data_IF_631590180093
#
_entry.id   IF_631590180093
#
_cell.length_a   1.000
_cell.length_b   1.000
_cell.length_c   1.000
_cell.angle_alpha   90.00
_cell.angle_beta   90.00
_cell.angle_gamma   90.00
#
_symmetry.space_group_name_H-M   'P 1'
#
loop_
_entity.id
_entity.type
_entity.pdbx_description
1 polymer ?
#
# COMPACT_ATOMS: atom_id res chain seq x y z
N UNK A 1 27.94 12.05 -15.82
CA UNK A 1 26.92 10.92 -15.50
C UNK A 1 27.15 9.64 -14.52
N UNK A 2 26.67 9.29 -13.70
CA UNK A 2 26.61 8.62 -12.49
C UNK A 2 26.09 7.43 -12.90
N UNK A 3 25.84 6.37 -13.29
CA UNK A 3 25.97 5.14 -13.09
C UNK A 3 25.63 4.38 -11.82
N UNK A 4 24.55 4.42 -11.50
CA UNK A 4 23.99 3.49 -10.51
C UNK A 4 24.16 1.92 -10.92
N UNK A 5 24.88 1.38 -10.40
CA UNK A 5 24.27 -0.10 -10.48
C UNK A 5 23.86 -1.10 -9.36
N UNK A 6 22.14 -1.58 -9.91
CA UNK A 6 21.64 -2.94 -9.00
C UNK A 6 22.47 -3.61 -8.37
N UNK A 7 22.71 -4.03 -7.66
CA UNK A 7 23.42 -5.65 -7.73
C UNK A 7 22.53 -6.74 -6.64
N UNK A 8 22.41 -7.33 -7.52
CA UNK A 8 21.29 -8.59 -6.86
C UNK A 8 22.40 -9.25 -5.82
N UNK A 9 21.66 -9.32 -4.21
CA UNK A 9 22.90 -9.97 -2.78
C UNK A 9 21.64 -11.64 -3.20
N UNK A 10 22.07 -12.47 -3.74
CA UNK A 10 21.43 -13.92 -3.31
C UNK A 10 21.93 -14.61 -1.86
N UNK A 11 21.32 -14.41 -1.29
CA UNK A 11 21.91 -14.81 0.22
C UNK A 11 21.58 -16.52 -0.03
N UNK A 12 22.90 -17.08 0.46
CA UNK A 12 22.76 -18.36 0.88
C UNK A 12 22.38 -18.75 2.20
N UNK A 13 21.58 -19.73 2.61
CA UNK A 13 21.61 -20.35 3.66
C UNK A 13 22.35 -21.42 4.25
N UNK A 14 23.04 -20.97 4.91
CA UNK A 14 24.07 -21.89 5.83
C UNK A 14 22.91 -22.69 7.15
N UNK A 15 22.60 -24.00 6.82
CA UNK A 15 22.02 -24.82 7.36
C UNK A 15 23.05 -25.38 9.03
N UNK A 16 22.85 -24.90 10.11
CA UNK A 16 23.70 -25.17 11.54
C UNK A 16 22.61 -26.17 12.27
N UNK A 17 22.16 -27.27 12.67
CA UNK A 17 21.39 -28.12 13.61
C UNK A 17 22.81 -27.47 14.95
N UNK A 18 21.57 -27.76 15.79
CA UNK A 18 21.93 -27.89 16.97
C UNK A 18 20.37 -28.55 17.75
N UNK A 19 21.18 -29.75 18.51
CA UNK A 19 20.67 -30.19 19.39
C UNK A 19 19.02 -30.24 20.56
N UNK A 20 18.59 -30.35 20.61
CA UNK A 20 17.11 -30.86 21.48
C UNK A 20 17.98 -30.68 22.97
N UNK A 21 17.50 -30.20 23.96
CA UNK A 21 17.12 -30.44 25.35
C UNK A 21 15.82 -30.36 25.79
N UNK A 22 15.19 -31.35 26.21
CA UNK A 22 13.80 -30.60 26.89
C UNK A 22 14.17 -30.71 28.12
N UNK A 23 12.95 -29.17 28.60
CA UNK A 23 12.82 -29.10 30.31
C UNK A 23 11.85 -28.48 30.58
N UNK A 24 10.43 -29.09 30.90
CA UNK A 24 9.28 -28.16 31.58
C UNK A 24 9.33 -27.12 31.77
N UNK A 25 8.52 -26.32 31.57
CA UNK A 25 8.20 -24.92 32.63
C UNK A 25 6.70 -24.30 31.81
N UNK A 26 6.18 -24.42 32.76
CA UNK A 26 4.44 -24.03 32.31
C UNK A 26 3.94 -22.58 32.73
N UNK A 27 5.12 -21.56 32.84
CA UNK A 27 4.80 -20.23 33.52
C UNK A 27 5.38 -19.08 32.60
N UNK A 28 6.12 -19.78 31.17
CA UNK A 28 6.50 -18.49 30.24
C UNK A 28 5.57 -18.29 29.34
N UNK A 29 4.46 -18.81 28.69
CA UNK A 29 3.86 -18.33 27.62
C UNK A 29 2.92 -16.64 28.14
N UNK A 30 2.62 -16.64 28.95
CA UNK A 30 2.09 -15.38 29.59
C UNK A 30 3.07 -14.17 29.19
N UNK A 31 4.27 -14.12 29.72
CA UNK A 31 5.42 -13.12 29.27
C UNK A 31 5.94 -13.53 28.49
N UNK A 32 5.70 -14.54 27.22
CA UNK A 32 6.38 -14.28 25.73
C UNK A 32 5.30 -13.49 25.26
N UNK A 33 4.18 -13.72 24.90
CA UNK A 33 2.81 -13.24 24.65
C UNK A 33 3.30 -11.51 24.80
N UNK A 34 3.06 -11.34 25.59
CA UNK A 34 3.01 -9.72 26.22
C UNK A 34 4.46 -9.38 25.83
N UNK A 35 5.72 -10.07 25.95
CA UNK A 35 7.02 -9.69 24.99
C UNK A 35 7.06 -9.22 23.75
N UNK A 36 6.25 -10.18 22.91
CA UNK A 36 6.13 -10.58 21.24
C UNK A 36 5.41 -8.91 21.05
N UNK A 37 4.13 -8.99 21.84
CA UNK A 37 3.22 -7.12 22.10
C UNK A 37 4.26 -6.18 21.66
N UNK A 38 5.05 -6.39 23.17
CA UNK A 38 6.36 -4.68 22.89
C UNK A 38 6.92 -4.28 21.83
N UNK A 39 7.69 -5.87 21.01
CA UNK A 39 9.11 -5.97 20.39
C UNK A 39 8.00 -5.09 19.16
N UNK A 40 6.81 -6.27 18.98
CA UNK A 40 5.93 -5.57 17.73
C UNK A 40 5.24 -3.98 17.75
N UNK A 41 5.42 -3.38 18.88
CA UNK A 41 4.64 -2.01 19.00
C UNK A 41 6.10 -1.05 18.79
N UNK A 42 7.04 -1.64 19.37
CA UNK A 42 8.57 -1.30 19.25
C UNK A 42 9.08 -1.09 17.78
N UNK A 43 8.67 -2.24 16.80
CA UNK A 43 8.79 -2.36 15.50
C UNK A 43 8.09 -1.32 14.57
N UNK A 44 6.55 -1.25 14.91
CA UNK A 44 5.87 -0.09 14.46
C UNK A 44 6.41 1.18 15.09
N UNK A 45 6.67 1.44 15.93
CA UNK A 45 7.36 3.02 16.22
C UNK A 45 8.62 3.19 15.86
N UNK A 46 9.14 2.32 14.90
CA UNK A 46 10.73 2.76 14.66
C UNK A 46 10.10 2.61 12.60
N UNK A 47 8.86 2.70 12.06
CA UNK A 47 8.78 2.56 10.74
C UNK A 47 8.21 3.61 10.27
N UNK A 48 8.38 4.09 8.80
CA UNK A 48 7.86 5.13 8.12
C UNK A 48 6.43 4.99 7.89
N UNK A 49 6.05 3.67 8.35
CA UNK A 49 4.29 3.54 8.25
C UNK A 49 4.16 3.59 10.00
N UNK A 50 3.18 4.79 9.75
CA UNK A 50 2.81 4.56 11.36
C UNK A 50 1.32 4.91 11.27
N UNK A 51 0.71 4.41 12.64
CA UNK A 51 -0.87 4.08 13.04
C UNK A 51 -1.05 5.03 14.06
N UNK A 52 -1.77 5.62 14.49
CA UNK A 52 -2.36 6.15 15.29
C UNK A 52 -4.16 6.42 15.49
N UNK A 53 -4.67 5.33 16.49
CA UNK A 53 -6.35 5.36 16.01
C UNK A 53 -6.28 4.90 14.79
N UNK A 54 -7.53 4.78 13.88
CA UNK A 54 -7.95 4.23 12.58
C UNK A 54 -7.45 5.21 11.71
N UNK A 55 -5.96 6.11 11.96
CA UNK A 55 -5.14 6.81 10.78
C UNK A 55 -4.09 5.81 10.47
N UNK A 56 -3.33 5.65 9.20
CA UNK A 56 -2.02 4.89 8.60
C UNK A 56 -1.46 6.29 8.24
N UNK A 57 -0.28 6.73 8.31
CA UNK A 57 0.29 7.21 7.38
C UNK A 57 1.75 6.48 6.84
N UNK A 58 1.48 6.39 5.07
CA UNK A 58 2.49 5.72 4.91
C UNK A 58 3.30 6.98 3.93
N UNK A 59 4.01 7.35 4.39
CA UNK A 59 5.19 8.28 3.76
C UNK A 59 6.61 8.15 3.73
N UNK A 60 6.63 6.70 2.40
CA UNK A 60 7.60 6.19 1.98
C UNK A 60 7.90 5.92 0.57
N UNK A 61 8.39 5.63 -0.15
CA UNK A 61 8.49 4.80 -1.40
C UNK A 61 7.96 3.20 -1.53
N UNK A 62 7.29 2.84 -2.47
CA UNK A 62 6.57 1.88 -2.62
C UNK A 62 7.91 0.82 -2.92
N UNK A 63 8.28 -0.07 -2.18
CA UNK A 63 8.77 -1.00 -1.88
C UNK A 63 8.40 -2.28 -0.99
N UNK A 64 9.03 -3.31 -1.46
CA UNK A 64 8.63 -4.93 -0.66
C UNK A 64 8.26 -4.47 0.69
N UNK A 65 9.51 -3.55 1.65
CA UNK A 65 9.68 -3.31 2.93
C UNK A 65 8.39 -2.78 3.74
N UNK A 66 8.24 -1.28 2.74
CA UNK A 66 7.22 -0.25 3.02
C UNK A 66 5.78 -0.94 3.29
N UNK A 67 5.75 -1.55 1.90
CA UNK A 67 4.33 -2.04 1.43
C UNK A 67 4.09 -3.41 2.42
N UNK A 68 4.97 -4.44 3.14
CA UNK A 68 4.64 -5.53 4.11
C UNK A 68 4.02 -4.88 5.32
N UNK A 69 4.93 -3.89 5.36
CA UNK A 69 4.83 -2.98 6.67
C UNK A 69 3.29 -2.58 6.91
N UNK A 70 2.58 -1.98 5.84
CA UNK A 70 1.28 -0.94 5.50
C UNK A 70 0.48 -2.48 5.80
N UNK A 71 0.67 -3.59 4.95
CA UNK A 71 -0.23 -4.97 4.64
C UNK A 71 -0.32 -5.92 6.35
N UNK A 72 0.99 -5.73 7.09
CA UNK A 72 1.17 -5.79 8.49
C UNK A 72 0.12 -5.01 9.64
N UNK A 73 -0.11 -4.23 9.10
CA UNK A 73 -0.61 -2.82 10.13
C UNK A 73 -2.02 -3.22 9.98
N UNK A 74 -2.94 -3.12 8.36
CA UNK A 74 -4.15 -3.69 7.97
C UNK A 74 -4.64 -4.93 8.21
N UNK A 75 -3.52 -5.59 8.25
CA UNK A 75 -4.08 -7.22 8.77
C UNK A 75 -4.64 -7.16 10.45
N UNK A 76 -3.76 -6.66 11.09
CA UNK A 76 -3.76 -6.40 12.40
C UNK A 76 -5.22 -6.04 12.95
N UNK A 77 -5.43 -4.55 12.47
CA UNK A 77 -6.85 -4.16 12.36
C UNK A 77 -7.64 -5.32 12.27
N UNK A 78 -7.68 -5.59 11.08
CA UNK A 78 -8.69 -6.67 10.78
C UNK A 78 -8.63 -7.92 11.07
N UNK A 79 -7.75 -8.40 12.17
CA UNK A 79 -7.61 -9.95 13.21
C UNK A 79 -8.19 -9.17 14.49
N UNK A 80 -8.45 -7.86 15.07
CA UNK A 80 -9.10 -6.95 16.09
C UNK A 80 -10.04 -6.67 16.11
N UNK A 81 -10.91 -6.35 14.68
CA UNK A 81 -12.12 -6.29 14.48
C UNK A 81 -12.85 -7.76 14.44
N UNK A 82 -12.54 -8.92 13.88
CA UNK A 82 -12.77 -10.32 14.20
C UNK A 82 -13.02 -10.67 15.57
N UNK A 83 -12.19 -10.56 16.20
CA UNK A 83 -11.99 -11.03 17.54
C UNK A 83 -12.77 -9.88 18.19
N UNK A 84 -13.69 -8.60 18.14
CA UNK A 84 -14.13 -7.74 18.73
C UNK A 84 -15.71 -8.44 18.33
N UNK A 85 -15.90 -8.90 16.93
CA UNK A 85 -16.91 -9.27 16.19
C UNK A 85 -17.35 -10.46 17.26
N UNK A 86 -16.29 -11.17 17.38
CA UNK A 86 -16.54 -13.04 17.94
C UNK A 86 -17.28 -12.81 19.23
N UNK A 87 -16.82 -11.56 19.63
CA UNK A 87 -17.50 -11.08 21.50
C UNK A 87 -18.55 -10.58 21.55
N UNK A 88 -19.49 -10.47 20.56
CA UNK A 88 -20.60 -9.98 20.60
C UNK A 88 -21.68 -11.12 20.09
N UNK A 89 -22.62 -11.14 21.23
CA UNK A 89 -23.32 -12.55 21.01
C UNK A 89 -24.79 -11.89 20.42
N UNK A 90 -24.68 -10.68 19.82
CA UNK A 90 -26.08 -10.53 19.35
C UNK A 90 -25.92 -9.21 18.79
N UNK A 91 -26.21 -9.13 17.20
CA UNK A 91 -26.09 -8.19 16.46
C UNK A 91 -24.28 -8.11 15.65
N UNK A 92 -24.25 -7.12 14.68
CA UNK A 92 -23.32 -7.17 13.94
C UNK A 92 -22.49 -6.03 14.17
N UNK A 93 -21.05 -5.85 14.35
CA UNK A 93 -20.31 -4.87 15.11
C UNK A 93 -19.74 -3.98 13.24
N UNK A 94 -20.43 -2.85 13.26
CA UNK A 94 -20.25 -1.65 11.98
C UNK A 94 -18.68 -1.52 12.64
N UNK A 95 -18.26 -1.89 11.18
CA UNK A 95 -16.31 -1.14 11.36
C UNK A 95 -16.00 0.43 10.93
N UNK A 96 -15.63 0.90 11.78
CA UNK A 96 -15.16 2.50 11.69
C UNK A 96 -14.39 2.40 10.77
N UNK A 97 -14.29 2.44 9.44
CA UNK A 97 -12.98 3.17 8.63
C UNK A 97 -11.57 2.92 8.92
N UNK A 98 -10.35 2.62 8.44
CA UNK A 98 -9.38 3.26 8.71
C UNK A 98 -9.03 4.43 7.57
N UNK A 99 -8.19 5.44 7.68
CA UNK A 99 -8.03 6.55 7.07
C UNK A 99 -6.25 6.00 6.39
N UNK A 100 -6.19 5.78 5.19
CA UNK A 100 -4.66 5.97 4.86
C UNK A 100 -4.28 6.90 4.08
N UNK A 101 -3.55 7.94 4.81
CA UNK A 101 -2.81 8.94 4.26
C UNK A 101 -1.36 8.25 3.35
N UNK A 102 -1.27 9.11 1.83
CA UNK A 102 -0.42 9.00 1.02
C UNK A 102 0.16 9.83 1.06
N UNK A 103 1.67 9.82 1.20
CA UNK A 103 2.62 11.19 0.61
C UNK A 103 4.30 10.09 0.27
N UNK A 104 3.79 9.71 -0.94
CA UNK A 104 5.04 8.77 -1.83
C UNK A 104 4.99 9.04 -3.00
N UNK A 105 6.65 8.85 -3.40
CA UNK A 105 6.96 9.46 -5.12
C UNK A 105 6.54 7.90 -5.96
N UNK A 106 5.77 7.07 -5.45
CA UNK A 106 6.15 5.41 -5.69
C UNK A 106 6.76 4.83 -5.91
N UNK A 107 7.20 3.75 -6.68
CA UNK A 107 8.14 2.81 -6.37
C UNK A 107 7.91 1.65 -7.55
N UNK A 108 8.25 0.08 -6.86
CA UNK A 108 8.17 -0.84 -7.49
C UNK A 108 6.32 -1.65 -7.68
N UNK A 109 6.09 -1.60 -8.47
CA UNK A 109 4.55 -2.08 -9.63
C UNK A 109 4.43 -3.46 -8.83
N UNK A 110 4.85 -3.59 -9.00
CA UNK A 110 3.95 -5.14 -7.80
C UNK A 110 3.92 -4.96 -6.57
N UNK A 111 4.70 -4.46 -5.57
CA UNK A 111 4.24 -3.87 -4.65
C UNK A 111 2.94 -2.82 -4.20
N UNK A 112 3.08 -2.38 -5.63
CA UNK A 112 1.70 -1.65 -5.78
C UNK A 112 0.34 -2.36 -5.95
N UNK A 113 0.69 -3.31 -6.08
CA UNK A 113 -0.60 -3.86 -7.07
C UNK A 113 -0.98 -4.81 -5.44
N UNK A 114 0.44 -5.24 -4.82
CA UNK A 114 0.06 -6.27 -3.66
C UNK A 114 -0.70 -5.17 -2.63
N UNK A 115 -0.30 -3.98 -2.52
CA UNK A 115 -1.44 -3.22 -1.58
C UNK A 115 -2.74 -2.96 -1.87
N UNK A 116 -2.86 -2.62 -3.47
CA UNK A 116 -4.64 -2.73 -4.25
C UNK A 116 -5.32 -4.02 -3.67
N UNK A 117 -4.49 -4.87 -4.05
CA UNK A 117 -5.48 -5.87 -3.34
C UNK A 117 -5.54 -6.20 -1.62
N UNK A 118 -4.53 -5.77 -0.93
CA UNK A 118 -4.65 -6.02 0.51
C UNK A 118 -6.29 -4.72 1.00
N UNK A 119 -5.86 -3.60 0.54
CA UNK A 119 -6.80 -2.68 0.83
C UNK A 119 -8.54 -3.24 0.50
N UNK A 120 -8.22 -3.97 -0.84
CA UNK A 120 -9.57 -4.01 -1.44
C UNK A 120 -10.45 -5.01 -0.87
N UNK A 121 -9.57 -5.77 -0.44
CA UNK A 121 -9.82 -7.29 0.46
C UNK A 121 -9.96 -6.83 1.76
N UNK A 122 -10.03 -5.87 2.50
CA UNK A 122 -9.60 -5.70 4.03
C UNK A 122 -11.52 -5.43 4.35
N UNK A 123 -11.31 -6.15 5.57
CA UNK A 123 -12.62 -6.47 5.90
C UNK A 123 -13.11 -4.85 6.49
N UNK A 124 -12.33 -4.37 7.52
CA UNK A 124 -12.44 -2.52 7.67
C UNK A 124 -12.38 -1.57 6.45
N UNK A 125 -13.34 -0.96 5.88
CA UNK A 125 -13.34 0.00 4.95
C UNK A 125 -12.37 0.62 5.00
N UNK A 126 -11.12 1.28 3.79
CA UNK A 126 -10.24 1.75 3.69
C UNK A 126 -10.57 2.82 3.19
N UNK A 127 -10.43 4.04 3.91
CA UNK A 127 -10.23 5.28 2.81
C UNK A 127 -9.15 6.10 2.83
N UNK A 128 -8.72 6.08 1.46
CA UNK A 128 -7.67 6.85 1.20
C UNK A 128 -7.77 8.69 0.74
N UNK A 129 -6.34 8.68 1.51
CA UNK A 129 -6.44 10.62 1.41
C UNK A 129 -4.95 10.49 0.64
N UNK A 130 -5.17 11.42 -0.60
CA UNK A 130 -3.38 12.07 -0.89
C UNK A 130 -3.39 13.41 -0.09
N UNK A 131 -1.91 13.23 0.64
CA UNK A 131 -1.69 14.51 1.95
C UNK A 131 -0.23 14.55 1.31
N UNK A 132 -0.12 15.59 0.57
CA UNK A 132 1.41 15.95 0.04
C UNK A 132 1.47 15.58 -1.69
N UNK A 133 1.46 14.34 -1.89
CA UNK A 133 1.63 13.84 -3.20
C UNK A 133 1.74 12.13 -3.28
N UNK A 134 0.64 11.74 -4.66
CA UNK A 134 1.37 10.61 -4.98
C UNK A 134 1.04 10.02 -6.30
N UNK A 135 2.35 9.44 -6.73
CA UNK A 135 3.08 9.21 -7.59
C UNK A 135 2.87 8.09 -8.23
N UNK A 136 3.37 7.83 -9.56
CA UNK A 136 3.55 6.04 -9.96
C UNK A 136 2.75 5.32 -9.28
N UNK A 137 3.86 4.10 -8.68
CA UNK A 137 2.58 2.94 -8.03
C UNK A 137 2.02 3.34 -6.76
N UNK A 138 2.14 4.71 -6.30
CA UNK A 138 1.65 5.54 -5.27
C UNK A 138 0.26 5.21 -5.12
N UNK A 139 -0.31 5.81 -6.32
CA UNK A 139 -1.64 6.39 -7.26
C UNK A 139 -2.11 4.55 -7.19
N UNK A 140 -1.98 3.57 -7.29
CA UNK A 140 -2.83 2.18 -6.90
C UNK A 140 -3.11 2.42 -6.09
N UNK A 141 -2.81 2.48 -4.78
CA UNK A 141 -2.99 2.41 -3.28
C UNK A 141 -4.17 3.60 -3.34
N UNK A 142 -4.07 4.81 -3.65
CA UNK A 142 -4.66 6.15 -3.84
C UNK A 142 -6.27 5.28 -4.13
N UNK A 143 -5.97 5.19 -5.10
CA UNK A 143 -7.60 5.05 -6.17
C UNK A 143 -8.03 3.48 -5.03
N UNK A 144 -7.29 2.64 -4.75
CA UNK A 144 -7.65 1.61 -3.89
C UNK A 144 -9.17 1.92 -2.89
N UNK A 145 -8.91 2.70 -2.44
CA UNK A 145 -9.72 2.65 -1.27
C UNK A 145 -11.11 2.80 -1.51
N UNK A 146 -11.77 2.62 -0.33
CA UNK A 146 -13.50 2.56 -0.47
C UNK A 146 -14.40 3.76 -0.44
N UNK A 147 -13.55 5.19 0.15
CA UNK A 147 -13.79 6.50 -0.35
C UNK A 147 -12.28 6.94 -0.62
N UNK A 148 -12.52 8.29 -1.39
CA UNK A 148 -10.56 8.27 -1.81
C UNK A 148 -10.82 10.14 -1.50
N UNK A 149 -9.79 10.91 -0.99
CA UNK A 149 -10.18 11.77 -0.61
C UNK A 149 -8.55 12.26 -1.26
N UNK A 150 -8.13 13.56 -1.14
CA UNK A 150 -7.28 14.67 -1.57
C UNK A 150 -7.07 16.01 -0.46
N UNK A 151 -5.86 16.15 -0.16
CA UNK A 151 -6.22 17.84 0.60
C UNK A 151 -5.89 18.99 -0.39
N UNK A 152 -6.36 19.93 -0.54
CA UNK A 152 -6.41 21.12 -1.91
C UNK A 152 -5.17 21.30 -2.28
N UNK A 153 -4.00 20.95 -1.44
CA UNK A 153 -2.10 21.66 -2.12
C UNK A 153 -1.73 19.88 -2.59
N UNK A 154 -2.50 19.08 -2.56
CA UNK A 154 -1.71 17.95 -3.10
C UNK A 154 -1.68 17.65 -4.36
N UNK A 155 -0.73 16.82 -4.76
CA UNK A 155 -0.67 16.66 -6.34
C UNK A 155 -0.75 15.19 -6.82
N UNK A 156 -0.69 14.92 -7.45
CA UNK A 156 -0.87 13.50 -8.19
C UNK A 156 -0.03 13.46 -10.05
N UNK A 157 0.81 12.50 -9.77
CA UNK A 157 1.13 11.75 -10.96
C UNK A 157 1.12 10.73 -11.61
N UNK A 158 0.35 10.47 -13.04
CA UNK A 158 0.46 8.62 -13.20
C UNK A 158 1.93 8.80 -14.67
N UNK A 159 2.03 7.63 -14.93
CA UNK A 159 2.81 8.00 -15.84
C UNK A 159 3.21 6.19 -16.55
N UNK A 160 3.55 5.78 -17.98
CA UNK A 160 4.06 5.05 -17.95
C UNK A 160 5.09 4.20 -17.28
N UNK A 161 4.91 2.29 -17.22
CA UNK A 161 6.34 2.10 -16.42
C UNK A 161 7.25 2.08 -17.65
N UNK A 162 8.11 2.90 -16.34
CA UNK A 162 9.86 2.66 -16.54
C UNK A 162 10.45 1.67 -16.03
N UNK A 163 11.70 0.99 -17.03
CA UNK A 163 12.01 -0.47 -16.54
C UNK A 163 13.13 -0.04 -17.47
N UNK A 164 14.10 -0.83 -17.22
CA UNK A 164 15.61 -0.61 -17.90
C UNK A 164 16.44 -2.23 -17.77
N UNK A 165 16.70 -3.16 -18.44
CA UNK A 165 17.50 -4.05 -18.40
C UNK A 165 18.98 -4.36 -19.58
N UNK A 166 19.56 -5.03 -19.60
CA UNK A 166 21.23 -5.12 -19.75
C UNK A 166 20.64 -6.98 -20.28
N UNK A 167 21.06 -7.41 -21.03
CA UNK A 167 21.43 -8.72 -21.32
C UNK A 167 21.28 -9.59 -23.23
N UNK A 168 20.90 -10.83 -23.01
CA UNK A 168 21.13 -11.42 -24.70
C UNK A 168 19.79 -10.91 -24.93
N UNK A 169 19.76 -11.35 -26.71
CA UNK A 169 18.64 -10.31 -27.73
C UNK A 169 17.47 -11.17 -27.33
N UNK A 170 17.35 -12.48 -26.54
CA UNK A 170 15.94 -13.52 -26.10
C UNK A 170 15.06 -12.62 -24.71
N UNK A 171 16.49 -12.38 -23.67
CA UNK A 171 16.29 -11.80 -22.50
C UNK A 171 15.55 -10.71 -22.37
N UNK A 172 15.84 -9.87 -23.43
CA UNK A 172 14.95 -8.08 -24.17
C UNK A 172 14.42 -8.60 -24.69
N UNK A 173 14.19 -9.44 -25.90
CA UNK A 173 12.83 -9.47 -26.19
C UNK A 173 11.55 -10.23 -25.13
N UNK A 174 11.65 -11.20 -23.74
CA UNK A 174 11.08 -11.36 -22.96
C UNK A 174 10.72 -10.46 -22.19
N UNK A 175 11.66 -9.18 -21.62
CA UNK A 175 11.49 -8.14 -20.71
C UNK A 175 10.40 -7.15 -21.45
N UNK A 176 10.79 -7.17 -22.75
CA UNK A 176 9.47 -6.23 -23.59
C UNK A 176 8.55 -6.57 -23.72
N UNK A 177 8.06 -7.82 -23.89
CA UNK A 177 6.77 -8.24 -23.36
C UNK A 177 6.28 -8.77 -22.43
N UNK A 178 6.91 -9.04 -21.56
CA UNK A 178 6.63 -8.17 -20.00
C UNK A 178 6.22 -7.59 -19.88
N UNK A 179 7.15 -5.96 -19.92
CA UNK A 179 6.49 -4.55 -20.22
C UNK A 179 5.46 -4.27 -20.60
N UNK A 180 4.97 -5.26 -21.57
CA UNK A 180 3.60 -4.66 -22.52
C UNK A 180 2.28 -5.30 -21.40
N UNK A 181 2.60 -6.70 -20.99
CA UNK A 181 1.99 -7.48 -19.94
C UNK A 181 1.53 -6.36 -18.63
N UNK A 182 2.76 -5.92 -18.48
CA UNK A 182 2.25 -5.42 -17.24
C UNK A 182 1.78 -3.44 -17.10
N UNK A 183 2.05 -3.20 -18.55
CA UNK A 183 0.96 -1.60 -18.91
C UNK A 183 -0.13 -2.01 -18.97
N UNK A 184 -0.46 -3.25 -19.69
CA UNK A 184 -2.50 -3.72 -19.72
C UNK A 184 -2.84 -3.93 -18.02
N UNK A 185 -1.62 -4.63 -17.57
CA UNK A 185 -2.15 -4.68 -16.07
C UNK A 185 -2.39 -3.28 -15.22
N UNK A 186 -2.02 -2.03 -15.70
CA UNK A 186 -1.72 -0.57 -15.25
C UNK A 186 -2.77 -0.16 -15.69
N UNK A 187 -3.12 -0.31 -17.05
CA UNK A 187 -4.57 0.46 -17.70
C UNK A 187 -5.45 -0.32 -17.18
N UNK A 188 -5.68 -1.33 -16.92
CA UNK A 188 -6.79 -2.42 -16.38
C UNK A 188 -7.57 -1.81 -14.88
N UNK A 189 -6.42 -1.53 -13.91
CA UNK A 189 -6.44 -1.01 -12.38
C UNK A 189 -6.85 0.77 -12.30
N UNK A 190 -6.10 1.60 -13.46
CA UNK A 190 -6.72 2.58 -13.47
C UNK A 190 -8.16 2.91 -14.20
N UNK A 191 -8.17 2.02 -15.42
CA UNK A 191 -9.67 1.73 -15.86
C UNK A 191 -10.80 1.18 -14.91
N UNK A 192 -10.45 0.42 -14.31
CA UNK A 192 -11.20 -0.41 -13.47
C UNK A 192 -11.85 0.92 -11.72
N UNK A 193 -10.55 1.59 -11.44
CA UNK A 193 -11.11 2.63 -10.26
C UNK A 193 -11.11 4.03 -10.61
N UNK A 194 -11.19 4.46 -11.88
CA UNK A 194 -11.11 5.84 -12.60
C UNK A 194 -12.11 6.38 -13.15
N UNK A 195 -12.74 7.24 -13.77
CA UNK A 195 -13.23 7.65 -14.84
C UNK A 195 -12.94 7.68 -16.30
N UNK A 196 -11.37 7.76 -15.94
CA UNK A 196 -10.38 8.22 -17.13
C UNK A 196 -10.96 7.40 -18.52
N UNK A 197 -11.17 7.72 -19.76
CA UNK A 197 -11.23 6.81 -20.76
C UNK A 197 -10.08 6.28 -21.48
N UNK A 198 -10.23 4.96 -21.44
CA UNK A 198 -8.93 4.45 -21.72
C UNK A 198 -7.98 5.12 -22.75
N UNK A 199 -8.83 5.53 -23.87
CA UNK A 199 -7.99 5.93 -24.96
C UNK A 199 -7.24 7.48 -24.24
N UNK A 200 -7.97 8.15 -23.36
CA UNK A 200 -6.99 9.10 -22.60
C UNK A 200 -6.29 8.71 -21.46
N UNK A 201 -6.91 7.84 -21.31
CA UNK A 201 -5.38 7.83 -20.13
C UNK A 201 -4.35 7.05 -20.96
N UNK A 202 -3.77 6.58 -22.28
CA UNK A 202 -2.97 5.96 -22.76
C UNK A 202 -2.41 6.84 -23.24
N UNK A 203 -2.82 8.55 -23.31
CA UNK A 203 -2.12 9.14 -24.26
C UNK A 203 -1.63 10.39 -22.83
N UNK A 204 -2.34 10.28 -21.61
CA UNK A 204 -1.92 11.10 -20.07
C UNK A 204 -0.61 10.36 -19.76
N UNK A 205 -0.38 8.89 -19.89
CA UNK A 205 0.21 8.09 -19.60
C UNK A 205 1.98 8.18 -19.81
N UNK A 206 1.83 8.89 -21.18
CA UNK A 206 3.00 9.25 -22.04
C UNK A 206 3.87 10.30 -21.66
N UNK A 207 3.10 11.00 -20.72
CA UNK A 207 3.89 12.14 -20.34
C UNK A 207 3.83 12.04 -18.72
N UNK A 208 5.30 12.71 -17.95
CA UNK A 208 5.55 12.82 -16.57
C UNK A 208 4.63 14.19 -16.12
N UNK A 209 3.42 14.17 -16.27
CA UNK A 209 3.40 16.03 -15.76
C UNK A 209 2.02 15.57 -14.50
N UNK A 210 2.39 16.69 -13.38
CA UNK A 210 1.90 16.49 -12.56
C UNK A 210 0.21 17.44 -12.51
N UNK A 211 -0.79 16.57 -11.81
CA UNK A 211 -1.95 17.28 -11.65
C UNK A 211 -2.18 17.62 -10.46
N UNK A 212 -3.33 18.70 -10.36
CA UNK A 212 -3.86 19.37 -8.82
C UNK A 212 -4.89 18.62 -8.72
N UNK A 213 -5.33 18.67 -7.54
CA UNK A 213 -6.27 18.02 -6.68
C UNK A 213 -7.61 18.27 -7.30
N UNK A 214 -8.15 19.54 -8.33
CA UNK A 214 -8.67 19.50 -9.26
C UNK A 214 -9.49 18.43 -10.49
N UNK A 215 -7.72 18.23 -10.72
CA UNK A 215 -8.16 17.62 -12.27
C UNK A 215 -8.17 16.02 -12.10
N UNK A 216 -7.59 15.68 -10.65
CA UNK A 216 -7.49 14.32 -9.85
C UNK A 216 -9.02 14.13 -9.21
N UNK A 217 -9.69 15.41 -9.19
CA UNK A 217 -11.16 14.98 -8.72
C UNK A 217 -11.93 15.01 -10.16
N UNK A 218 -11.68 15.51 -11.04
CA UNK A 218 -12.43 15.71 -12.41
C UNK A 218 -12.08 14.19 -13.20
N UNK A 219 -11.06 13.44 -12.80
CA UNK A 219 -10.60 11.98 -13.37
C UNK A 219 -11.39 10.95 -13.07
N UNK A 220 -11.79 11.33 -11.15
CA UNK A 220 -11.93 10.22 -10.87
C UNK A 220 -10.91 9.39 -10.08
N UNK A 221 -9.89 10.10 -9.98
CA UNK A 221 -8.36 9.36 -9.28
C UNK A 221 -9.23 9.53 -7.54
N UNK A 222 -9.87 10.72 -7.12
CA UNK A 222 -10.49 10.85 -5.96
C UNK A 222 -12.35 11.46 -6.14
N UNK A 223 -12.82 11.08 -4.49
CA UNK A 223 -14.03 11.50 -4.66
C UNK A 223 -14.31 13.12 -4.02
N UNK A 224 -13.80 13.20 -3.37
CA UNK A 224 -13.88 14.37 -2.24
C UNK A 224 -12.26 15.01 -2.38
N UNK A 225 -12.65 16.54 -1.64
CA UNK A 225 -11.50 16.96 -0.60
C UNK A 225 -11.69 16.74 0.30
N UNK A 226 -10.56 16.43 1.21
CA UNK A 226 -10.42 16.19 2.53
C UNK A 226 -10.14 17.03 3.75
N UNK A 227 -10.76 17.30 4.29
CA UNK A 227 -11.16 18.57 5.19
C UNK A 227 -11.35 18.28 6.60
N UNK A 228 -10.82 18.93 7.56
CA UNK A 228 -11.47 18.51 9.09
C UNK A 228 -12.48 18.17 9.58
N UNK A 229 -13.84 18.47 9.18
CA UNK A 229 -15.04 17.68 9.43
C UNK A 229 -15.38 16.22 8.55
N UNK A 230 -14.67 15.55 7.43
CA UNK A 230 -14.74 14.97 6.43
C UNK A 230 -14.77 13.67 7.74
N UNK A 231 -13.50 13.55 9.00
CA UNK A 231 -13.43 12.74 9.74
C UNK A 231 -14.99 12.40 10.67
N UNK A 232 -15.44 13.44 10.87
CA UNK A 232 -16.44 13.34 11.79
C UNK A 232 -17.90 13.05 10.84
N UNK A 233 -18.47 13.51 10.17
CA UNK A 233 -18.94 13.15 8.60
C UNK A 233 -19.21 11.85 8.60
N UNK A 234 -17.99 10.90 8.65
CA UNK A 234 -17.50 9.75 7.78
C UNK A 234 -18.13 8.72 9.00
N UNK A 235 -17.77 8.80 10.16
CA UNK A 235 -17.91 8.32 11.74
C UNK A 235 -19.67 8.21 12.07
N UNK A 236 -20.67 9.27 11.44
CA UNK A 236 -21.77 9.19 12.51
C UNK A 236 -23.17 8.60 10.99
#
# INVERSE_FOLDING_TARGET
MQKRKYIYHSSQISKKHKKAKDESDSEDEDEKEKGIGIGMLKSLLNSKVDSIGNHIWFNDDVTGDSVSKLIKVINARNFLFEQKQREIFYGKLEPKPLYLHINSDGGEIHEGMAAVDCIRNSKIPIYTIIEGRAASAATFMSIAGKKRYITENSVLLIHQLSSGMWGKMTELEDEHENNKFFMEKIYSIYSKYTTVPKKELKNIMKRDIWWDSEKALKYGFVDEFFTSTTVDEDNN
#
